data_IF_339929835676
#
_entry.id   IF_339929835676
#
_cell.length_a   1.000
_cell.length_b   1.000
_cell.length_c   1.000
_cell.angle_alpha   90.00
_cell.angle_beta   90.00
_cell.angle_gamma   90.00
#
_symmetry.space_group_name_H-M   'P 1'
#
loop_
_entity.id
_entity.type
_entity.pdbx_description
1 polymer ?
#
# COMPACT_ATOMS: atom_id res chain seq x y z
N UNK A 1 15.64 18.05 5.85
CA UNK A 1 16.41 17.64 6.68
C UNK A 1 17.72 16.97 6.34
N UNK A 2 17.98 15.70 5.55
CA UNK A 2 19.40 15.27 5.22
C UNK A 2 20.30 16.26 4.93
N UNK A 3 19.80 17.49 4.46
CA UNK A 3 20.74 18.47 3.90
C UNK A 3 20.82 19.28 5.39
N UNK A 4 19.49 19.87 5.89
CA UNK A 4 20.00 20.11 7.27
C UNK A 4 20.25 20.41 8.27
N UNK A 5 20.82 18.91 8.48
CA UNK A 5 21.66 18.03 9.20
C UNK A 5 22.99 17.95 8.59
N UNK A 6 23.16 18.11 7.31
CA UNK A 6 24.32 18.33 6.88
C UNK A 6 25.22 17.02 6.59
N UNK A 7 23.99 15.69 6.38
CA UNK A 7 24.08 14.46 5.89
C UNK A 7 24.53 14.32 4.63
N UNK A 8 25.97 13.95 4.39
CA UNK A 8 26.21 14.04 2.74
C UNK A 8 26.49 12.34 2.64
N UNK A 9 26.20 12.19 1.07
CA UNK A 9 25.74 10.73 1.01
C UNK A 9 26.93 10.27 -0.74
N UNK A 10 27.56 9.20 -0.78
CA UNK A 10 28.25 9.03 -1.69
C UNK A 10 27.74 9.02 -3.08
N UNK A 11 28.53 9.69 -3.75
CA UNK A 11 28.41 9.40 -5.40
C UNK A 11 29.43 9.54 -6.67
N UNK A 12 29.42 7.99 -7.42
CA UNK A 12 30.79 7.67 -7.81
C UNK A 12 30.48 9.11 -8.89
N UNK A 13 31.61 9.66 -9.73
CA UNK A 13 31.52 10.46 -10.28
C UNK A 13 32.78 9.51 -11.62
N UNK A 14 32.37 10.53 -12.69
CA UNK A 14 33.36 9.79 -13.67
C UNK A 14 34.17 10.60 -14.53
N UNK A 15 34.85 10.98 -14.21
CA UNK A 15 36.40 12.40 -14.83
C UNK A 15 37.07 11.15 -15.82
N UNK A 16 37.32 12.11 -17.56
CA UNK A 16 38.00 11.28 -18.04
C UNK A 16 39.67 11.55 -17.89
N UNK A 17 40.28 12.14 -16.77
CA UNK A 17 41.22 12.47 -16.19
C UNK A 17 41.84 11.36 -15.30
N UNK A 18 40.37 11.03 -14.24
CA UNK A 18 41.34 9.91 -12.57
C UNK A 18 39.89 8.95 -12.63
N UNK A 19 39.35 8.41 -13.65
CA UNK A 19 38.60 7.22 -13.73
C UNK A 19 37.24 7.53 -12.95
N UNK A 20 36.86 6.30 -12.10
CA UNK A 20 36.01 6.16 -11.39
C UNK A 20 36.26 6.75 -10.14
N UNK A 21 35.95 7.87 -9.41
CA UNK A 21 35.93 8.67 -8.06
C UNK A 21 34.78 8.57 -6.88
N UNK A 22 34.93 8.67 -5.59
CA UNK A 22 33.96 8.54 -4.77
C UNK A 22 33.92 10.04 -4.48
N UNK A 23 32.67 10.73 -4.28
CA UNK A 23 32.64 12.25 -3.89
C UNK A 23 31.56 12.73 -2.88
N UNK A 24 31.40 12.98 -1.63
CA UNK A 24 30.58 12.94 -0.97
C UNK A 24 30.20 14.23 -0.80
N UNK A 25 28.59 14.36 -1.18
CA UNK A 25 27.96 15.67 -1.59
C UNK A 25 26.33 15.21 -0.84
N UNK A 26 26.24 16.38 -0.40
CA UNK A 26 24.70 16.71 -0.01
C UNK A 26 23.47 16.06 -1.04
N UNK A 27 22.40 15.52 -0.69
CA UNK A 27 22.10 14.47 -1.30
C UNK A 27 21.06 15.27 -2.09
N UNK A 28 20.50 15.06 -3.84
CA UNK A 28 19.63 15.19 -4.61
C UNK A 28 18.35 14.63 -4.22
N UNK A 29 17.22 14.61 -4.04
CA UNK A 29 15.68 13.85 -4.17
C UNK A 29 16.02 12.72 -5.15
N UNK A 30 16.14 12.55 -6.08
CA UNK A 30 16.39 11.58 -7.38
C UNK A 30 17.52 10.68 -6.72
N UNK A 31 18.52 11.41 -6.09
CA UNK A 31 19.82 10.51 -5.44
C UNK A 31 19.24 9.78 -4.52
N UNK A 32 17.88 10.19 -3.40
CA UNK A 32 17.52 9.29 -2.14
C UNK A 32 16.20 8.33 -2.63
N UNK A 33 15.87 9.15 -3.55
CA UNK A 33 14.47 8.56 -4.58
C UNK A 33 15.00 6.27 -4.89
N UNK A 34 16.42 6.75 -5.36
CA UNK A 34 17.06 5.69 -6.42
C UNK A 34 16.92 4.58 -5.18
N UNK A 35 17.78 5.24 -4.14
CA UNK A 35 18.26 4.57 -3.18
C UNK A 35 16.53 3.61 -2.56
N UNK A 36 16.07 4.43 -2.45
CA UNK A 36 14.78 3.97 -1.69
C UNK A 36 14.15 2.85 -2.57
N UNK A 37 14.32 2.99 -3.77
CA UNK A 37 13.47 2.19 -4.41
C UNK A 37 14.42 1.00 -5.13
N UNK A 38 15.59 0.81 -4.93
CA UNK A 38 16.27 0.02 -5.15
C UNK A 38 16.04 -1.54 -4.18
N UNK A 39 16.09 -2.80 -4.97
CA UNK A 39 16.03 -3.73 -4.18
C UNK A 39 17.17 -4.32 -3.52
N UNK A 40 18.26 -3.61 -4.03
CA UNK A 40 19.65 -4.29 -3.77
C UNK A 40 19.69 -4.09 -2.50
N UNK A 41 19.38 -2.85 -1.53
CA UNK A 41 19.38 -2.55 -0.54
C UNK A 41 18.63 -3.78 0.58
N UNK A 42 17.34 -4.27 -0.09
CA UNK A 42 16.56 -5.43 0.37
C UNK A 42 17.30 -7.11 0.37
N UNK A 43 18.74 -7.01 -0.39
CA UNK A 43 19.43 -8.49 -0.24
C UNK A 43 18.46 -8.67 -2.00
N UNK A 44 17.56 -8.65 -2.47
CA UNK A 44 17.08 -9.19 -3.71
C UNK A 44 18.21 -8.65 -5.09
N UNK A 45 18.74 -9.38 -5.23
CA UNK A 45 18.68 -9.20 -6.98
C UNK A 45 17.89 -9.14 -7.94
N UNK A 46 17.58 -8.25 -9.23
CA UNK A 46 16.76 -8.04 -10.07
C UNK A 46 16.84 -7.47 -11.21
N UNK A 47 16.28 -8.35 -12.32
CA UNK A 47 16.87 -7.58 -13.52
C UNK A 47 15.38 -7.51 -14.02
N UNK A 48 15.19 -6.47 -15.72
CA UNK A 48 14.31 -6.08 -16.20
C UNK A 48 13.39 -4.68 -15.33
N UNK A 49 13.85 -4.52 -14.65
CA UNK A 49 13.33 -3.28 -14.12
C UNK A 49 12.75 -2.12 -14.66
N UNK A 50 12.89 -1.85 -16.13
CA UNK A 50 12.62 -0.58 -17.12
C UNK A 50 12.59 -1.53 -18.05
N UNK A 51 11.07 -1.14 -19.14
CA UNK A 51 11.06 -1.66 -20.78
C UNK A 51 11.11 -0.40 -21.54
N UNK A 52 11.21 -0.31 -22.64
CA UNK A 52 11.16 0.15 -23.90
C UNK A 52 9.94 0.14 -24.64
N UNK A 53 8.81 1.17 -24.55
CA UNK A 53 7.56 1.38 -25.61
C UNK A 53 8.35 1.91 -27.14
N UNK A 54 7.15 1.36 -28.00
CA UNK A 54 7.33 1.72 -29.14
C UNK A 54 6.13 2.06 -29.40
N UNK A 55 6.18 3.80 -29.30
CA UNK A 55 4.44 3.92 -30.45
C UNK A 55 4.56 4.82 -31.84
N UNK A 56 3.53 4.92 -32.29
CA UNK A 56 3.85 5.30 -33.74
C UNK A 56 2.85 6.62 -32.99
N UNK A 57 3.22 7.52 -33.61
CA UNK A 57 2.46 8.66 -33.16
C UNK A 57 2.26 10.14 -34.61
N UNK A 58 1.09 10.58 -35.10
CA UNK A 58 1.47 11.23 -36.27
C UNK A 58 2.19 10.27 -37.36
N UNK A 59 2.34 9.34 -37.80
CA UNK A 59 2.94 8.25 -38.60
C UNK A 59 4.43 8.10 -38.46
N UNK A 60 5.02 8.73 -37.30
CA UNK A 60 6.25 8.33 -36.98
C UNK A 60 6.35 7.80 -35.68
N UNK A 61 7.46 6.53 -35.86
CA UNK A 61 8.15 5.71 -34.64
C UNK A 61 8.78 6.67 -33.89
N UNK A 62 8.26 6.83 -32.54
CA UNK A 62 8.35 6.85 -31.07
C UNK A 62 9.15 6.01 -30.39
N UNK A 63 10.52 6.10 -29.84
CA UNK A 63 10.67 5.01 -28.89
C UNK A 63 10.87 5.93 -27.57
N UNK A 64 9.98 5.10 -26.66
CA UNK A 64 9.94 5.52 -25.44
C UNK A 64 10.96 5.05 -24.32
N UNK A 65 11.81 5.19 -24.13
CA UNK A 65 13.13 3.95 -23.21
C UNK A 65 13.08 4.47 -21.73
N UNK A 66 13.25 3.36 -21.19
CA UNK A 66 13.69 3.70 -19.03
C UNK A 66 12.39 3.56 -18.22
N UNK A 67 10.76 2.90 -19.51
CA UNK A 67 9.49 3.18 -18.65
C UNK A 67 9.88 1.91 -17.09
N UNK A 68 10.09 2.57 -16.57
CA UNK A 68 9.88 1.81 -15.04
C UNK A 68 8.57 0.47 -15.51
N UNK A 69 8.71 -0.71 -14.66
CA UNK A 69 7.82 -2.04 -14.70
C UNK A 69 7.40 -2.08 -13.20
N UNK A 70 6.02 -2.25 -13.04
CA UNK A 70 5.54 -3.03 -11.89
C UNK A 70 6.61 -4.22 -11.59
N UNK A 71 6.55 -4.13 -10.13
CA UNK A 71 7.48 -5.77 -9.68
C UNK A 71 6.78 -6.71 -10.27
N UNK A 72 5.53 -7.16 -10.34
CA UNK A 72 4.92 -8.17 -10.88
C UNK A 72 5.51 -8.53 -12.24
N UNK A 73 5.75 -7.60 -12.91
CA UNK A 73 6.74 -7.70 -14.30
C UNK A 73 7.81 -7.71 -14.27
N UNK A 74 8.86 -7.53 -13.62
CA UNK A 74 10.19 -7.77 -13.95
C UNK A 74 10.36 -9.34 -14.58
N UNK A 75 11.79 -9.22 -15.36
CA UNK A 75 11.92 -10.47 -15.65
C UNK A 75 12.56 -11.73 -14.86
N UNK A 76 13.71 -10.74 -13.96
CA UNK A 76 13.89 -11.61 -12.91
C UNK A 76 13.85 -11.14 -11.45
N UNK A 77 13.45 -11.38 -10.90
CA UNK A 77 13.60 -10.92 -8.99
C UNK A 77 14.17 -12.57 -8.00
N UNK A 78 15.39 -12.81 -7.86
CA UNK A 78 15.64 -13.22 -6.69
C UNK A 78 15.70 -12.77 -5.41
N UNK A 79 14.78 -13.16 -4.85
CA UNK A 79 14.98 -12.28 -2.86
C UNK A 79 16.47 -13.20 -2.39
N UNK A 80 16.59 -12.71 -1.41
CA UNK A 80 17.45 -13.07 -0.63
C UNK A 80 19.02 -13.69 -1.19
N UNK A 81 19.64 -13.23 -2.16
CA UNK A 81 20.60 -13.61 -2.77
C UNK A 81 21.97 -12.74 -1.88
N UNK A 82 21.64 -11.89 -0.83
CA UNK A 82 22.77 -11.10 -0.49
C UNK A 82 22.34 -11.02 0.86
N UNK A 83 22.69 -10.36 1.56
CA UNK A 83 22.67 -9.26 2.85
C UNK A 83 22.45 -7.95 2.49
N UNK A 84 20.91 -8.22 2.68
CA UNK A 84 20.28 -6.12 2.51
C UNK A 84 20.29 -5.42 3.97
N UNK A 85 20.38 -4.51 3.79
CA UNK A 85 20.63 -3.46 4.76
C UNK A 85 19.44 -3.59 5.36
N UNK A 86 18.31 -3.69 4.68
CA UNK A 86 16.52 -3.61 5.31
C UNK A 86 15.89 -5.18 4.62
N UNK A 87 14.85 -5.78 5.87
CA UNK A 87 14.36 -6.16 5.23
C UNK A 87 13.71 -6.60 3.38
N UNK A 88 13.23 -7.55 3.00
CA UNK A 88 12.27 -7.47 1.71
C UNK A 88 10.86 -7.00 1.87
N UNK A 89 10.50 -6.98 3.26
CA UNK A 89 9.04 -6.85 3.53
C UNK A 89 9.34 -5.16 4.68
N UNK A 90 10.29 -4.74 4.86
CA UNK A 90 10.66 -3.06 4.68
C UNK A 90 10.63 -2.94 3.47
N UNK A 91 11.17 -3.38 2.70
CA UNK A 91 11.48 -2.39 1.45
C UNK A 91 10.13 -2.37 0.44
N UNK A 92 9.11 -3.46 0.59
CA UNK A 92 7.82 -3.54 0.36
C UNK A 92 6.92 -2.43 0.56
N UNK A 93 6.91 -2.36 2.10
CA UNK A 93 6.21 -1.61 2.93
C UNK A 93 7.18 0.00 2.22
N UNK A 94 8.17 0.07 2.20
CA UNK A 94 8.65 1.77 1.78
C UNK A 94 8.12 1.83 -0.22
N UNK A 95 7.82 0.66 -0.52
CA UNK A 95 7.54 1.39 -1.77
C UNK A 95 5.84 1.75 -1.89
N UNK A 96 4.91 1.15 -1.03
CA UNK A 96 3.74 1.67 -0.91
C UNK A 96 3.63 2.70 -0.05
N UNK A 97 4.65 3.27 0.82
CA UNK A 97 4.76 4.42 1.41
C UNK A 97 4.76 5.00 0.51
N UNK A 98 5.81 5.22 -0.77
CA UNK A 98 6.21 6.05 -1.85
C UNK A 98 5.00 6.45 -2.75
N UNK A 99 4.27 5.17 -3.40
CA UNK A 99 3.70 5.43 -3.86
C UNK A 99 2.09 6.02 -3.26
N UNK A 100 1.86 5.60 -2.35
CA UNK A 100 1.31 6.86 -1.71
C UNK A 100 0.78 7.81 -1.12
N UNK A 101 2.44 8.11 -1.27
CA UNK A 101 2.26 9.70 -1.60
C UNK A 101 2.59 10.42 -2.99
N UNK A 102 2.63 9.70 -3.57
CA UNK A 102 2.89 10.34 -4.77
C UNK A 102 1.50 10.86 -5.41
N UNK A 103 1.10 11.88 -5.39
CA UNK A 103 -0.08 12.75 -5.13
C UNK A 103 0.27 12.97 -7.13
N UNK A 104 1.53 13.03 -8.13
CA UNK A 104 1.18 13.54 -9.08
C UNK A 104 1.29 12.83 -10.47
N UNK A 105 0.97 11.59 -10.40
CA UNK A 105 1.19 9.90 -10.77
C UNK A 105 -0.58 9.81 -11.64
N UNK A 106 -1.30 10.48 -10.95
CA UNK A 106 -2.70 10.56 -12.00
C UNK A 106 -3.84 9.52 -11.14
N UNK A 107 -3.47 8.99 -10.27
CA UNK A 107 -3.99 8.41 -9.54
C UNK A 107 -5.42 8.96 -8.38
N UNK A 108 -6.67 8.89 -8.66
CA UNK A 108 -6.85 10.00 -7.91
C UNK A 108 -7.70 8.43 -6.78
N UNK A 109 -7.04 7.40 -6.44
CA UNK A 109 -6.80 6.21 -5.34
C UNK A 109 -5.80 7.35 -4.26
N UNK A 110 -4.76 7.66 -4.05
CA UNK A 110 -3.94 7.87 -3.66
C UNK A 110 -3.72 9.29 -2.41
N UNK A 111 -3.78 8.76 -1.67
CA UNK A 111 -3.45 9.47 -0.02
C UNK A 111 -2.76 10.87 -0.34
N UNK A 112 -1.30 10.82 -0.70
CA UNK A 112 -0.73 12.14 -0.59
C UNK A 112 -0.14 11.92 0.53
N UNK A 113 1.15 12.53 0.81
CA UNK A 113 2.11 13.19 1.74
C UNK A 113 1.32 14.00 3.03
N UNK A 114 1.58 13.83 4.31
CA UNK A 114 1.43 14.49 5.45
C UNK A 114 2.02 14.73 5.43
N UNK A 115 1.41 16.40 4.72
CA UNK A 115 1.83 17.83 4.80
C UNK A 115 1.81 18.62 6.26
N UNK A 116 2.82 19.39 6.35
CA UNK A 116 2.81 20.39 7.69
C UNK A 116 1.71 21.33 8.02
N UNK A 117 0.39 21.57 7.03
CA UNK A 117 -0.34 22.51 6.83
C UNK A 117 -0.93 22.17 8.40
N UNK A 118 -2.09 23.08 8.81
CA UNK A 118 -2.87 22.88 9.68
C UNK A 118 -4.51 21.90 8.96
N UNK A 119 -4.88 21.91 8.10
CA UNK A 119 -6.01 21.20 7.81
C UNK A 119 -5.78 19.70 7.70
N UNK A 120 -6.10 18.96 9.19
CA UNK A 120 -6.23 17.92 9.42
C UNK A 120 -6.42 17.02 8.54
N UNK A 121 -7.63 16.85 7.76
CA UNK A 121 -8.03 16.14 6.51
C UNK A 121 -7.68 16.13 5.02
N UNK A 122 -6.74 16.75 4.75
CA UNK A 122 -6.10 17.07 3.42
C UNK A 122 -5.56 15.88 3.11
N UNK A 123 -6.33 15.29 1.65
CA UNK A 123 -5.74 14.18 1.15
C UNK A 123 -6.77 13.24 1.51
N UNK A 124 -7.55 13.09 2.47
CA UNK A 124 -8.51 11.68 2.58
C UNK A 124 -9.82 12.54 2.16
N UNK A 125 -10.39 13.59 2.32
CA UNK A 125 -11.68 13.81 1.40
C UNK A 125 -12.12 13.72 -0.24
N UNK A 126 -13.06 13.11 -0.16
CA UNK A 126 -13.49 13.21 -1.67
C UNK A 126 -15.15 13.94 -1.48
N UNK A 127 -15.37 14.28 -2.85
CA UNK A 127 -16.74 15.39 -2.71
C UNK A 127 -17.36 13.73 -3.46
N UNK A 128 -18.79 13.86 -2.74
CA UNK A 128 -19.69 13.21 -2.80
C UNK A 128 -20.74 13.07 -4.13
N UNK A 129 -20.42 14.65 -4.81
CA UNK A 129 -21.17 15.02 -6.35
C UNK A 129 -20.68 14.41 -7.18
N UNK A 130 -18.79 14.49 -7.30
CA UNK A 130 -18.06 13.95 -8.31
C UNK A 130 -17.34 13.20 -8.63
N UNK A 131 -17.25 12.59 -7.04
CA UNK A 131 -15.77 11.65 -6.34
C UNK A 131 -14.41 11.93 -6.67
N UNK A 132 -14.59 13.58 -7.05
CA UNK A 132 -12.96 13.83 -7.01
C UNK A 132 -12.40 14.06 -5.84
N UNK A 133 -10.80 14.06 -5.51
CA UNK A 133 -10.64 14.52 -4.18
C UNK A 133 -10.97 15.71 -3.98
N UNK A 134 -11.11 16.48 -2.64
CA UNK A 134 -10.82 17.66 -2.18
C UNK A 134 -9.39 18.45 -2.15
N UNK A 135 -8.99 19.28 -2.55
CA UNK A 135 -8.11 20.36 -1.95
C UNK A 135 -8.26 21.15 -0.92
N UNK A 136 -7.06 21.59 -0.43
CA UNK A 136 -7.18 22.62 0.51
C UNK A 136 -6.47 24.11 -0.30
N UNK A 137 -6.84 24.83 0.50
CA UNK A 137 -6.89 26.16 0.29
C UNK A 137 -6.45 26.87 2.25
N UNK A 138 -5.70 27.56 1.69
CA UNK A 138 -5.45 28.51 2.90
C UNK A 138 -5.34 30.23 2.52
N UNK A 139 -6.45 31.00 3.12
CA UNK A 139 -6.75 31.71 2.50
C UNK A 139 -8.31 32.32 3.94
N UNK A 140 -7.85 33.58 4.41
CA UNK A 140 -8.45 34.09 5.38
C UNK A 140 -8.10 34.15 7.01
N UNK A 141 -8.85 34.07 7.62
CA UNK A 141 -9.01 33.71 9.14
C UNK A 141 -8.79 32.37 9.62
N UNK A 142 -9.80 31.07 8.25
CA UNK A 142 -9.60 29.59 8.62
C UNK A 142 -9.18 28.51 7.33
N UNK A 143 -9.00 27.70 7.53
CA UNK A 143 -8.14 26.86 6.03
C UNK A 143 -9.43 26.54 5.65
N UNK A 144 -9.99 25.98 4.42
CA UNK A 144 -10.81 25.65 3.52
C UNK A 144 -10.85 24.72 2.60
N UNK A 145 -11.39 23.82 2.68
CA UNK A 145 -11.70 22.50 1.70
C UNK A 145 -12.60 22.57 0.46
N UNK A 146 -12.22 22.41 -0.52
CA UNK A 146 -13.01 22.80 -2.25
C UNK A 146 -12.88 21.81 -3.07
N UNK A 147 -13.64 20.90 -3.59
CA UNK A 147 -13.38 20.70 -5.28
C UNK A 147 -13.51 21.38 -6.13
N UNK A 148 -11.87 21.28 -6.64
CA UNK A 148 -11.67 21.81 -7.91
C UNK A 148 -12.25 21.21 -9.26
N UNK A 149 -12.60 19.97 -9.32
CA UNK A 149 -12.72 19.18 -10.30
C UNK A 149 -13.33 19.67 -11.38
N UNK A 150 -14.54 20.07 -11.26
CA UNK A 150 -15.55 20.35 -12.34
C UNK A 150 -14.86 21.82 -13.08
N UNK A 151 -14.61 22.75 -12.46
CA UNK A 151 -14.03 24.59 -12.65
C UNK A 151 -12.69 24.08 -13.72
N UNK A 152 -12.17 22.91 -13.27
CA UNK A 152 -10.95 22.41 -13.98
C UNK A 152 -11.50 21.95 -15.63
N UNK A 153 -12.26 21.06 -15.28
CA UNK A 153 -12.51 20.46 -16.26
C UNK A 153 -13.41 20.61 -17.17
N UNK A 154 -14.21 21.48 -17.01
CA UNK A 154 -15.59 21.65 -17.72
C UNK A 154 -16.07 23.57 -17.52
N UNK A 155 -15.23 23.86 -16.56
CA UNK A 155 -14.82 25.36 -16.71
C UNK A 155 -16.29 25.99 -15.64
N UNK A 156 -16.55 25.43 -14.95
CA UNK A 156 -17.91 25.31 -14.32
C UNK A 156 -17.84 25.90 -12.95
N UNK A 157 -18.75 26.46 -12.15
CA UNK A 157 -18.65 26.64 -10.75
C UNK A 157 -17.66 25.11 -9.98
N UNK A 158 -17.60 25.27 -8.83
CA UNK A 158 -16.93 24.42 -7.80
C UNK A 158 -18.28 23.36 -7.39
N UNK A 159 -17.52 22.06 -7.34
CA UNK A 159 -18.88 21.31 -6.48
C UNK A 159 -19.53 21.38 -5.55
N UNK A 160 -18.36 21.87 -3.99
CA UNK A 160 -18.46 22.18 -2.95
C UNK A 160 -17.33 22.52 -2.66
N UNK A 161 -17.50 23.48 -1.42
CA UNK A 161 -16.44 24.15 -0.69
C UNK A 161 -17.22 24.72 0.54
N UNK A 162 -16.11 24.42 1.42
CA UNK A 162 -16.20 24.35 2.98
C UNK A 162 -15.66 24.71 4.02
N UNK A 163 -15.86 25.21 5.28
CA UNK A 163 -14.67 25.67 6.29
C UNK A 163 -13.81 24.44 6.90
N UNK A 164 -12.98 24.67 6.95
CA UNK A 164 -12.17 23.14 7.60
C UNK A 164 -12.40 22.87 9.30
N UNK A 165 -12.46 24.09 9.95
CA UNK A 165 -12.47 24.33 11.67
C UNK A 165 -13.66 23.01 12.41
N UNK A 166 -14.80 23.12 11.98
CA UNK A 166 -16.10 22.42 12.25
C UNK A 166 -15.56 21.16 12.01
N UNK A 167 -15.39 20.81 10.73
CA UNK A 167 -15.48 19.11 9.95
C UNK A 167 -14.01 18.73 10.79
N UNK A 168 -13.10 19.30 11.01
CA UNK A 168 -11.56 18.75 11.45
C UNK A 168 -12.43 18.07 12.87
N UNK A 169 -12.93 18.89 13.29
CA UNK A 169 -13.20 18.81 14.83
C UNK A 169 -14.24 18.01 15.10
N UNK A 170 -15.37 17.45 14.42
CA UNK A 170 -16.18 16.57 14.29
C UNK A 170 -15.85 15.14 13.93
N UNK A 171 -14.50 15.04 12.81
CA UNK A 171 -14.01 13.91 12.65
C UNK A 171 -12.97 13.48 13.32
N UNK A 172 -12.13 14.71 14.12
CA UNK A 172 -11.47 14.36 15.05
C UNK A 172 -12.23 13.49 16.38
N UNK A 173 -13.33 14.36 16.69
CA UNK A 173 -14.17 13.54 18.16
C UNK A 173 -14.25 12.09 17.76
N UNK A 174 -14.86 12.15 16.38
CA UNK A 174 -15.25 10.60 15.67
C UNK A 174 -14.63 10.05 15.98
N UNK A 175 -13.22 10.13 15.91
CA UNK A 175 -12.46 8.98 15.70
C UNK A 175 -11.49 9.04 16.73
N UNK A 176 -11.57 9.57 17.66
CA UNK A 176 -11.28 9.49 19.07
C UNK A 176 -12.22 9.03 19.93
N UNK A 177 -13.37 9.51 19.65
CA UNK A 177 -14.29 8.30 20.18
C UNK A 177 -14.62 6.87 20.20
N UNK A 178 -14.44 6.56 18.56
CA UNK A 178 -14.02 5.18 18.62
C UNK A 178 -12.59 4.15 18.53
N UNK A 179 -11.61 5.28 18.70
CA UNK A 179 -10.48 4.71 19.59
C UNK A 179 -10.25 4.47 20.48
N UNK A 180 -11.09 4.88 21.61
CA UNK A 180 -10.81 4.86 23.07
C UNK A 180 -11.05 3.07 23.72
N UNK A 181 -10.75 2.51 24.33
CA UNK A 181 -10.28 1.31 25.00
C UNK A 181 -11.31 0.11 24.45
N UNK A 182 -12.27 0.59 24.90
CA UNK A 182 -13.70 -0.06 24.10
C UNK A 182 -13.69 -0.19 22.48
N UNK A 183 -13.62 0.55 21.82
CA UNK A 183 -13.85 -0.02 20.56
C UNK A 183 -12.45 -0.82 20.32
N UNK A 184 -10.99 -0.26 21.18
CA UNK A 184 -9.64 -1.27 20.39
C UNK A 184 -9.86 -2.39 20.84
N UNK A 185 -10.71 -2.77 22.25
CA UNK A 185 -10.69 -4.37 22.63
C UNK A 185 -12.04 -5.13 21.85
N UNK A 186 -13.04 -4.29 21.38
CA UNK A 186 -13.89 -4.79 20.15
C UNK A 186 -13.22 -5.20 19.24
N UNK A 187 -12.68 -4.17 18.43
CA UNK A 187 -11.38 -4.54 17.56
C UNK A 187 -10.33 -5.87 17.34
N UNK A 188 -9.77 -5.62 18.64
CA UNK A 188 -8.95 -7.01 18.92
C UNK A 188 -9.49 -8.39 19.32
N UNK A 189 -10.95 -8.51 19.92
CA UNK A 189 -12.05 -9.78 19.70
C UNK A 189 -12.28 -10.15 18.09
N UNK A 190 -12.69 -8.51 17.12
CA UNK A 190 -12.91 -8.82 15.80
C UNK A 190 -11.77 -9.59 15.62
N UNK A 191 -10.52 -9.46 15.67
CA UNK A 191 -9.63 -10.31 14.93
C UNK A 191 -9.22 -11.43 15.43
N UNK A 192 -9.27 -11.88 16.81
CA UNK A 192 -9.22 -13.47 17.51
C UNK A 192 -10.42 -13.85 16.45
N UNK A 193 -11.67 -13.00 16.49
CA UNK A 193 -12.92 -14.51 15.87
C UNK A 193 -12.70 -14.54 13.91
N UNK A 194 -12.18 -13.70 13.38
CA UNK A 194 -11.46 -13.76 12.19
C UNK A 194 -10.06 -14.92 12.13
N UNK A 195 -9.11 -14.64 13.01
CA UNK A 195 -8.29 -15.52 12.80
C UNK A 195 -8.83 -17.27 13.06
N UNK A 196 -10.24 -17.40 13.82
CA UNK A 196 -10.86 -18.64 14.09
C UNK A 196 -11.48 -19.34 12.31
N UNK A 197 -11.91 -18.07 11.73
CA UNK A 197 -13.03 -18.25 10.53
C UNK A 197 -11.44 -18.62 9.86
N UNK A 198 -10.43 -17.95 9.61
CA UNK A 198 -9.11 -17.98 8.72
C UNK A 198 -8.61 -19.40 8.64
N UNK A 199 -8.63 -19.81 9.86
CA UNK A 199 -8.52 -21.53 10.42
C UNK A 199 -9.17 -22.29 9.73
N UNK A 200 -10.27 -22.60 9.38
CA UNK A 200 -10.92 -23.35 8.91
C UNK A 200 -11.01 -23.51 7.12
N UNK A 201 -10.84 -22.04 6.63
CA UNK A 201 -10.27 -21.70 5.10
C UNK A 201 -9.28 -22.67 5.01
N UNK A 202 -8.24 -22.32 5.96
CA UNK A 202 -6.62 -22.78 5.58
C UNK A 202 -6.97 -24.71 6.02
N UNK A 203 -7.13 -24.99 6.65
CA UNK A 203 -7.82 -26.77 6.77
C UNK A 203 -8.37 -27.32 5.78
N UNK A 204 -9.15 -26.35 4.99
CA UNK A 204 -9.75 -27.20 3.92
C UNK A 204 -9.02 -27.26 2.67
N UNK A 205 -7.84 -25.57 2.33
CA UNK A 205 -6.74 -25.78 1.75
C UNK A 205 -5.72 -26.76 1.84
N UNK A 206 -5.07 -27.38 3.39
CA UNK A 206 -4.30 -28.22 3.49
C UNK A 206 -4.72 -29.55 3.11
N UNK A 207 -5.96 -29.85 3.31
CA UNK A 207 -6.69 -31.25 2.72
C UNK A 207 -6.53 -31.21 1.31
N UNK A 208 -6.97 -30.36 0.37
CA UNK A 208 -7.16 -30.40 -0.81
C UNK A 208 -5.20 -30.51 -1.61
N UNK A 209 -4.72 -29.71 -0.81
CA UNK A 209 -3.29 -29.72 -1.27
C UNK A 209 -2.17 -31.06 -1.08
N UNK A 210 -2.91 -31.82 0.61
CA UNK A 210 -2.38 -32.95 0.65
C UNK A 210 -3.17 -34.22 -0.75
N UNK A 211 -4.43 -34.06 -1.25
CA UNK A 211 -4.86 -34.59 -2.05
C UNK A 211 -4.22 -34.52 -3.38
N UNK A 212 -4.08 -33.36 -3.98
CA UNK A 212 -3.30 -33.52 -5.03
C UNK A 212 -1.90 -34.20 -5.24
N UNK A 213 -1.49 -33.46 -4.27
CA UNK A 213 0.08 -34.34 -4.08
C UNK A 213 -0.09 -35.83 -3.87
N UNK A 214 -0.80 -36.43 -3.44
CA UNK A 214 -1.77 -37.94 -3.30
C UNK A 214 -1.66 -38.25 -4.56
N UNK A 215 -2.72 -37.56 -5.65
CA UNK A 215 -3.22 -37.66 -6.88
C UNK A 215 -1.35 -37.75 -8.21
N UNK A 216 -0.72 -36.28 -7.67
CA UNK A 216 0.24 -36.76 -8.28
C UNK A 216 1.06 -37.54 -8.41
N UNK A 217 1.85 -37.98 -7.02
CA UNK A 217 2.41 -39.04 -6.89
C UNK A 217 1.97 -40.24 -7.28
N UNK A 218 0.39 -40.60 -7.37
CA UNK A 218 -0.43 -41.86 -8.58
C UNK A 218 -0.02 -41.74 -9.44
N UNK A 219 0.13 -40.27 -9.95
CA UNK A 219 0.21 -40.44 -11.49
C UNK A 219 1.39 -40.83 -12.00
N UNK A 220 2.35 -40.26 -11.15
CA UNK A 220 4.05 -40.62 -11.37
C UNK A 220 4.15 -42.13 -11.08
N UNK A 221 3.84 -42.71 -10.25
CA UNK A 221 3.94 -44.40 -10.24
C UNK A 221 3.66 -45.06 -11.51
N UNK A 222 2.12 -44.55 -12.30
CA UNK A 222 2.09 -44.94 -13.25
C UNK A 222 2.37 -44.90 -14.59
N UNK A 223 3.07 -43.51 -14.77
CA UNK A 223 4.22 -43.38 -15.75
C UNK A 223 5.50 -44.36 -15.30
N UNK A 224 5.92 -44.17 -14.13
CA UNK A 224 6.98 -44.99 -14.07
C UNK A 224 6.90 -46.62 -14.48
N UNK A 225 5.74 -47.00 -14.56
CA UNK A 225 5.55 -48.25 -14.51
C UNK A 225 5.26 -48.72 -16.24
N UNK A 226 4.78 -48.09 -16.93
CA UNK A 226 4.80 -47.69 -18.85
C UNK A 226 5.89 -48.23 -19.03
N UNK A 227 5.80 -49.72 -19.96
CA UNK A 227 6.33 -49.59 -21.01
C UNK A 227 7.43 -48.57 -22.24
N UNK A 228 8.23 -48.20 -21.75
CA UNK A 228 8.65 -46.51 -22.70
C UNK A 228 7.99 -47.22 -24.58
N UNK A 229 8.25 -48.38 -24.82
CA UNK A 229 7.79 -48.66 -26.41
C UNK A 229 6.46 -48.34 -26.24
N UNK A 230 5.36 -48.28 -25.53
CA UNK A 230 4.44 -47.86 -25.67
C UNK A 230 3.67 -46.06 -25.66
N UNK A 231 4.88 -45.58 -26.53
CA UNK A 231 4.87 -43.98 -26.71
C UNK A 231 3.54 -43.64 -26.68
N UNK A 232 2.16 -43.85 -26.73
CA UNK A 232 1.10 -43.12 -27.12
C UNK A 232 0.58 -43.41 -25.52
N UNK A 233 0.78 -44.39 -24.58
CA UNK A 233 0.07 -44.11 -23.44
C UNK A 233 1.15 -43.49 -22.47
N UNK A 234 2.77 -43.53 -22.57
CA UNK A 234 3.65 -43.02 -22.44
C UNK A 234 3.36 -41.29 -22.18
N UNK A 235 3.24 -41.06 -23.32
CA UNK A 235 3.11 -39.11 -23.03
C UNK A 235 1.39 -39.14 -22.75
N UNK A 236 0.18 -39.87 -22.59
CA UNK A 236 -0.69 -39.41 -21.90
C UNK A 236 -0.84 -39.37 -20.50
N UNK A 237 -0.15 -40.44 -19.97
CA UNK A 237 0.50 -40.36 -18.24
C UNK A 237 1.29 -39.44 -17.89
N UNK A 238 2.56 -38.93 -18.76
CA UNK A 238 3.23 -38.00 -18.51
C UNK A 238 1.64 -36.69 -18.18
N UNK A 239 1.25 -36.47 -19.69
CA UNK A 239 0.51 -35.11 -19.59
C UNK A 239 -0.37 -35.39 -18.33
N UNK A 240 -1.18 -36.07 -17.87
CA UNK A 240 -2.01 -36.59 -16.42
C UNK A 240 -1.07 -36.20 -15.28
N UNK A 241 -0.13 -36.85 -14.89
CA UNK A 241 1.04 -36.10 -14.15
C UNK A 241 1.56 -34.84 -14.03
N UNK A 242 1.92 -34.04 -15.37
CA UNK A 242 2.41 -32.60 -15.40
C UNK A 242 0.58 -31.83 -15.27
N UNK A 243 -0.39 -31.92 -15.44
CA UNK A 243 -1.58 -31.83 -14.89
C UNK A 243 -1.85 -31.92 -13.60
N UNK A 244 -1.81 -32.50 -12.92
CA UNK A 244 -1.98 -33.41 -11.51
C UNK A 244 -0.35 -32.16 -11.00
N UNK A 245 0.79 -32.19 -11.40
CA UNK A 245 1.72 -31.50 -10.81
C UNK A 245 1.36 -29.82 -10.83
N UNK A 246 0.49 -29.33 -12.08
CA UNK A 246 -0.03 -27.66 -12.09
C UNK A 246 -0.86 -27.68 -11.13
N UNK A 247 -1.83 -28.71 -10.69
CA UNK A 247 -2.64 -28.24 -9.32
C UNK A 247 -1.40 -28.40 -8.24
N UNK A 248 -0.90 -29.08 -7.67
CA UNK A 248 -0.31 -28.75 -6.61
C UNK A 248 0.31 -27.48 -6.51
N UNK A 249 1.00 -27.13 -8.13
CA UNK A 249 1.70 -25.96 -7.58
C UNK A 249 1.15 -24.19 -7.69
N UNK A 250 -0.49 -24.35 -8.05
CA UNK A 250 -1.34 -23.73 -7.83
C UNK A 250 -2.04 -23.61 -6.55
N UNK A 251 -2.31 -24.90 -5.53
CA UNK A 251 -2.82 -25.05 -4.24
C UNK A 251 -1.62 -24.19 -3.19
N UNK A 252 -0.13 -24.74 -3.73
CA UNK A 252 0.83 -24.28 -2.90
C UNK A 252 0.98 -23.07 -3.11
N UNK A 253 0.78 -22.25 -4.30
CA UNK A 253 1.20 -20.11 -3.97
C UNK A 253 -0.22 -20.38 -3.98
N UNK A 254 -1.34 -20.80 -3.41
CA UNK A 254 -2.96 -20.39 -2.90
C UNK A 254 -2.80 -20.10 -1.02
N UNK A 255 -1.99 -21.42 -0.26
CA UNK A 255 -1.62 -21.87 0.58
C UNK A 255 -0.68 -20.82 1.01
N UNK A 256 0.50 -20.14 0.34
CA UNK A 256 1.41 -19.48 0.35
C UNK A 256 0.61 -17.61 0.40
N UNK A 257 0.16 -17.51 -0.48
CA UNK A 257 -0.69 -16.51 -0.35
C UNK A 257 -1.74 -15.79 0.38
N UNK A 258 -2.06 -16.95 1.13
CA UNK A 258 -2.85 -17.11 2.79
C UNK A 258 -2.23 -16.93 3.50
N UNK A 259 -1.24 -17.30 3.77
CA UNK A 259 0.07 -17.49 5.20
C UNK A 259 0.20 -16.12 4.78
N UNK A 260 0.53 -15.32 3.67
CA UNK A 260 1.60 -13.89 3.28
C UNK A 260 0.19 -12.86 3.78
N UNK A 261 -0.78 -13.53 3.67
CA UNK A 261 -2.11 -12.77 4.37
C UNK A 261 -2.60 -12.49 5.46
N UNK A 262 -2.07 -13.39 6.33
CA UNK A 262 -2.34 -13.86 7.58
C UNK A 262 -1.90 -12.39 8.35
N UNK A 263 -2.66 -11.96 9.35
CA UNK A 263 -1.93 -11.05 10.19
C UNK A 263 -0.98 -11.53 11.43
N UNK A 264 0.02 -11.51 11.76
CA UNK A 264 0.69 -11.58 13.16
C UNK A 264 -0.29 -11.88 14.36
N UNK A 265 -0.61 -12.89 15.13
CA UNK A 265 -1.76 -12.66 16.44
C UNK A 265 -1.36 -11.76 17.42
N UNK A 266 -1.76 -11.09 18.02
CA UNK A 266 -1.72 -10.06 18.65
C UNK A 266 -1.05 -10.68 19.94
N UNK A 267 -0.28 -10.65 20.94
CA UNK A 267 0.29 -10.82 21.55
C UNK A 267 -0.20 -10.24 23.06
N UNK A 268 -0.81 -10.96 24.40
CA UNK A 268 -0.49 -10.20 25.23
C UNK A 268 -0.16 -9.12 25.71
N UNK A 269 0.39 -8.91 25.61
CA UNK A 269 1.47 -7.36 26.03
C UNK A 269 1.68 -6.51 25.05
N UNK A 270 1.08 -6.62 23.53
CA UNK A 270 0.76 -5.90 22.45
C UNK A 270 -0.95 -5.62 22.62
N UNK A 271 -1.46 -6.59 22.67
CA UNK A 271 -2.72 -6.03 23.51
C UNK A 271 -3.37 -5.22 24.45
N UNK A 272 -2.15 -5.56 25.52
CA UNK A 272 -2.36 -4.57 26.62
C UNK A 272 -1.80 -2.90 26.42
N UNK A 273 -0.38 -2.82 25.36
CA UNK A 273 -0.38 -1.61 25.09
C UNK A 273 -0.86 -1.18 24.10
N UNK A 274 -1.38 -1.41 23.23
CA UNK A 274 -2.88 -1.42 22.32
C UNK A 274 -4.23 -0.41 23.05
N UNK A 275 -4.73 -0.88 24.20
CA UNK A 275 -5.69 -0.78 25.63
C UNK A 275 -4.74 0.91 26.02
N UNK A 276 -4.05 0.61 26.29
CA UNK A 276 -3.59 1.82 26.68
C UNK A 276 -3.07 3.08 26.27
N UNK A 277 -2.74 3.01 24.37
CA UNK A 277 -2.51 3.67 24.09
C UNK A 277 -3.96 4.56 23.63
N UNK A 278 -4.98 3.35 23.51
CA UNK A 278 -6.09 3.95 23.44
C UNK A 278 -6.79 4.95 24.75
N UNK A 279 -6.29 4.36 25.77
CA UNK A 279 -6.58 5.75 27.15
C UNK A 279 -5.57 6.79 26.93
N UNK A 280 -4.37 6.84 26.44
CA UNK A 280 -3.84 7.94 26.42
C UNK A 280 -3.96 8.37 25.39
N UNK A 281 -4.89 8.08 24.56
CA UNK A 281 -4.61 8.68 22.72
C UNK A 281 -5.91 10.38 22.76
N UNK A 282 -6.91 10.66 23.64
CA UNK A 282 -7.46 11.68 23.74
C UNK A 282 -6.43 13.07 24.88
N UNK A 283 -6.00 12.85 25.40
CA UNK A 283 -4.73 13.38 26.45
C UNK A 283 -3.41 14.03 24.92
N UNK A 284 -3.02 12.99 24.53
CA UNK A 284 -1.66 12.90 23.57
C UNK A 284 -3.02 13.49 22.12
N UNK A 285 -3.86 13.75 22.13
CA UNK A 285 -4.06 14.51 20.83
C UNK A 285 -4.34 16.11 21.04
N UNK A 286 -4.57 16.52 22.51
CA UNK A 286 -5.11 17.68 22.87
C UNK A 286 -3.76 18.32 23.25
N UNK A 287 -2.53 17.54 23.19
CA UNK A 287 -1.39 18.02 24.09
C UNK A 287 -0.48 18.87 23.14
N UNK A 288 -0.15 20.56 23.42
CA UNK A 288 0.46 21.50 23.26
C UNK A 288 1.28 21.30 21.82
N UNK A 289 2.32 20.63 22.34
CA UNK A 289 3.37 19.57 21.65
C UNK A 289 3.28 18.52 20.08
N UNK A 290 2.08 18.05 20.63
CA UNK A 290 1.43 17.81 19.22
C UNK A 290 1.61 17.94 17.77
N UNK A 291 2.09 17.99 16.91
CA UNK A 291 1.70 18.73 15.71
C UNK A 291 0.63 18.24 15.21
N UNK A 292 0.27 19.73 14.07
CA UNK A 292 -0.68 18.91 12.97
C UNK A 292 -0.27 17.76 12.35
N UNK A 293 0.61 17.79 11.66
CA UNK A 293 1.21 16.38 10.97
C UNK A 293 1.01 15.38 11.82
N UNK A 294 1.49 14.99 13.03
CA UNK A 294 0.93 14.43 13.91
C UNK A 294 -0.48 13.74 14.18
N UNK A 295 -1.24 14.28 14.15
CA UNK A 295 -3.09 14.38 14.34
C UNK A 295 -3.17 13.50 13.07
N UNK A 296 -3.13 14.29 11.32
CA UNK A 296 -3.07 13.58 10.15
C UNK A 296 -2.66 12.18 10.73
N UNK A 297 -1.33 11.65 10.54
CA UNK A 297 -1.00 10.23 10.80
C UNK A 297 -2.19 9.84 11.60
N UNK A 298 -2.62 10.06 12.81
CA UNK A 298 -3.46 9.38 13.78
C UNK A 298 -4.84 9.43 12.88
N UNK A 299 -5.24 9.76 12.22
CA UNK A 299 -6.54 9.90 11.09
C UNK A 299 -6.28 9.09 9.74
N UNK A 300 -4.90 9.34 9.66
CA UNK A 300 -4.58 8.09 8.22
C UNK A 300 -4.85 6.74 8.68
N UNK A 301 -4.66 6.38 9.85
CA UNK A 301 -4.32 5.56 10.23
C UNK A 301 -5.41 4.61 10.57
N UNK A 302 -6.67 5.80 11.08
CA UNK A 302 -8.52 4.93 11.66
C UNK A 302 -9.15 5.02 10.54
N UNK A 303 -8.87 5.78 9.24
CA UNK A 303 -9.78 6.59 8.80
C UNK A 303 -9.04 5.75 6.57
N UNK A 304 -9.93 5.72 5.68
CA UNK A 304 -9.71 4.97 4.82
C UNK A 304 -9.91 6.12 3.74
N UNK A 305 -10.61 6.59 4.10
CA UNK A 305 -11.70 7.82 2.86
C UNK A 305 -12.74 8.59 3.66
N UNK A 306 -12.76 9.75 3.19
CA UNK A 306 -13.97 10.46 3.88
C UNK A 306 -14.87 11.12 2.55
N UNK A 307 -15.88 11.17 2.31
CA UNK A 307 -17.08 11.48 1.48
C UNK A 307 -17.89 12.58 2.04
N UNK A 308 -17.86 13.86 1.27
CA UNK A 308 -18.55 14.50 2.08
C UNK A 308 -19.80 15.30 0.41
N UNK A 309 -20.54 15.38 0.94
CA UNK A 309 -21.69 16.12 -0.17
C UNK A 309 -22.79 17.38 1.12
N UNK A 310 -22.84 18.37 0.30
CA UNK A 310 -22.99 19.22 0.51
C UNK A 310 -24.62 19.38 0.15
N UNK A 311 -26.30 19.54 0.87
CA UNK A 311 -26.89 19.39 0.95
C UNK A 311 -28.15 20.35 1.62
N UNK A 312 -28.47 21.48 0.80
CA UNK A 312 -29.84 22.35 1.56
C UNK A 312 -28.42 23.03 2.95
N UNK A 313 -27.42 23.06 2.49
CA UNK A 313 -26.77 24.21 3.56
C UNK A 313 -26.17 23.71 4.68
N UNK A 314 -26.40 22.06 4.68
CA UNK A 314 -26.07 21.03 5.84
C UNK A 314 -24.59 20.11 5.33
N UNK A 315 -23.70 19.90 5.92
CA UNK A 315 -22.22 19.21 5.46
C UNK A 315 -22.70 17.60 5.84
N UNK A 316 -23.15 16.41 5.04
CA UNK A 316 -23.08 15.38 5.05
C UNK A 316 -21.80 14.84 5.15
N UNK A 317 -21.21 14.28 5.98
CA UNK A 317 -19.28 13.40 5.87
C UNK A 317 -19.52 11.87 6.64
N UNK A 318 -19.20 10.92 5.46
CA UNK A 318 -19.32 9.80 6.08
C UNK A 318 -17.45 9.46 5.72
N UNK A 319 -17.52 8.85 6.70
CA UNK A 319 -16.17 8.00 7.44
C UNK A 319 -16.12 6.69 6.97
N UNK A 320 -14.96 6.25 6.04
CA UNK A 320 -14.86 4.87 5.85
C UNK A 320 -13.54 4.68 6.58
N UNK A 321 -14.11 3.64 7.64
CA UNK A 321 -12.77 3.29 8.38
C UNK A 321 -12.52 1.82 7.84
N UNK A 322 -11.08 1.70 7.52
CA UNK A 322 -10.30 0.87 7.81
C UNK A 322 -10.16 -0.46 7.51
N UNK A 323 -11.25 -0.86 9.10
CA UNK A 323 -11.77 -2.07 8.59
C UNK A 323 -13.10 -2.39 7.75
N UNK A 324 -13.75 -1.48 6.99
CA UNK A 324 -15.08 -1.84 6.18
C UNK A 324 -15.99 -0.83 6.47
N UNK A 325 -16.47 -0.58 7.72
CA UNK A 325 -17.47 -0.10 8.46
C UNK A 325 -17.41 1.16 8.20
N UNK A 326 -18.82 1.66 8.39
CA UNK A 326 -18.84 3.57 7.62
C UNK A 326 -19.59 4.14 8.86
N UNK A 327 -19.25 5.70 9.30
CA UNK A 327 -20.14 6.58 10.10
C UNK A 327 -20.21 7.37 9.65
N UNK A 328 -21.52 8.03 9.62
CA UNK A 328 -22.52 9.14 8.70
C UNK A 328 -22.23 10.27 10.04
N UNK A 329 -21.63 11.11 9.77
CA UNK A 329 -22.16 12.57 10.48
C UNK A 329 -22.25 13.87 9.91
N UNK A 330 -23.38 14.40 10.28
CA UNK A 330 -23.97 15.76 10.24
C UNK A 330 -24.23 17.13 10.66
N UNK A 331 -23.41 17.98 9.90
CA UNK A 331 -23.38 19.23 10.20
C UNK A 331 -23.75 20.54 9.95
#
# INVERSE_FOLDING_TARGET
WLRDEGIALPVACHTAAEGRSIVWRLPLYNTVHNILTNPVYAGAYAFGRTMSKVSVEDGRKRVNRGLRRPLAEWDVLLKDQHEGYISWSQFERNQQVIADNATGKGSAAVRGAVRRGELLLAGLLRCGHCGRKLYVGYGGKAGRYYCQGALVNHGTERCISFGGLRVDHAVGSEVLRVLKPLGVNAAAKALEAQTSETSATQRQLDLALQQARFSAAHARRQYDAVDPDNRLVAGELERRWNEALQVVYRLEGEVAALEARKPAPLGEKERRHLLQLGADLEVAWSHPAVTAATRKRILRTALHEIVVRIEGGLIEVVLHWQGGDHTALKL
#
